data_IF_398661280561
#
_entry.id   IF_398661280561
#
_cell.length_a   1.000
_cell.length_b   1.000
_cell.length_c   1.000
_cell.angle_alpha   90.00
_cell.angle_beta   90.00
_cell.angle_gamma   90.00
#
_symmetry.space_group_name_H-M   'P 1'
#
loop_
_entity.id
_entity.type
_entity.pdbx_description
1 polymer ?
#
# COMPACT_ATOMS: atom_id res chain seq x y z
N UNK A 1 15.74 -20.86 -0.09
CA UNK A 1 14.54 -20.47 -0.96
C UNK A 1 16.05 -19.90 -2.58
N UNK A 2 15.83 -20.03 -3.58
CA UNK A 2 17.19 -19.69 -4.01
C UNK A 2 17.19 -18.37 -3.85
N UNK A 3 18.96 -17.88 -4.40
CA UNK A 3 19.33 -16.31 -4.40
C UNK A 3 18.63 -15.40 -5.42
N UNK A 4 18.04 -16.11 -6.69
CA UNK A 4 17.21 -15.44 -7.55
C UNK A 4 15.61 -15.44 -7.63
N UNK A 5 14.94 -16.12 -6.73
CA UNK A 5 13.86 -15.57 -5.92
C UNK A 5 13.97 -14.34 -5.06
N UNK A 6 15.00 -14.30 -4.51
CA UNK A 6 15.40 -13.36 -3.59
C UNK A 6 15.53 -11.63 -4.11
N UNK A 7 16.43 -12.20 -5.12
CA UNK A 7 16.15 -10.82 -6.31
C UNK A 7 14.83 -10.67 -7.23
N UNK A 8 14.56 -11.51 -7.47
CA UNK A 8 13.41 -11.24 -8.22
C UNK A 8 12.06 -10.59 -7.10
N UNK A 9 11.75 -11.09 -6.02
CA UNK A 9 10.86 -10.41 -4.95
C UNK A 9 11.52 -8.58 -4.41
N UNK A 10 12.67 -9.00 -4.14
CA UNK A 10 13.07 -7.37 -4.38
C UNK A 10 12.85 -5.94 -5.33
N UNK A 11 13.20 -6.72 -6.29
CA UNK A 11 12.90 -5.78 -7.95
C UNK A 11 11.87 -5.34 -8.16
N UNK A 12 10.76 -6.87 -7.78
CA UNK A 12 9.09 -6.50 -7.77
C UNK A 12 8.68 -5.54 -6.74
N UNK A 13 9.19 -5.60 -6.20
CA UNK A 13 8.89 -4.77 -4.74
C UNK A 13 9.17 -3.33 -4.92
N UNK A 14 10.41 -3.04 -5.34
CA UNK A 14 11.05 -2.15 -5.57
C UNK A 14 10.21 -1.45 -7.04
N UNK A 15 9.49 -1.89 -7.56
CA UNK A 15 8.34 -1.27 -8.69
C UNK A 15 7.26 -1.07 -7.71
N UNK A 16 6.40 -1.73 -6.63
CA UNK A 16 5.48 -1.17 -6.02
C UNK A 16 5.99 0.49 -5.63
N UNK A 17 6.92 0.09 -4.32
CA UNK A 17 7.42 1.52 -3.95
C UNK A 17 7.51 2.45 -5.08
N UNK A 18 8.25 2.23 -6.20
CA UNK A 18 8.33 3.16 -7.18
C UNK A 18 6.52 4.19 -7.53
N UNK A 19 5.89 3.32 -7.61
CA UNK A 19 4.63 3.70 -8.10
C UNK A 19 3.66 3.87 -6.79
N UNK A 20 4.02 3.75 -5.27
CA UNK A 20 3.23 3.53 -4.49
C UNK A 20 2.23 4.64 -4.26
N UNK A 21 2.39 6.37 -4.46
CA UNK A 21 1.08 7.47 -4.52
C UNK A 21 0.52 6.52 -6.09
N UNK A 22 0.30 6.15 -6.78
CA UNK A 22 -0.41 6.16 -7.49
C UNK A 22 -1.19 4.94 -7.50
N UNK A 23 -0.70 3.72 -6.94
CA UNK A 23 -1.34 2.61 -5.88
C UNK A 23 -2.25 2.86 -4.89
N UNK A 24 -1.95 3.43 -4.29
CA UNK A 24 -2.37 3.91 -3.04
C UNK A 24 -3.96 5.19 -3.35
N UNK A 25 -3.68 5.81 -4.27
CA UNK A 25 -4.42 6.54 -5.08
C UNK A 25 -5.92 5.63 -5.66
N UNK A 26 -5.37 4.81 -6.22
CA UNK A 26 -5.93 3.47 -6.92
C UNK A 26 -7.09 2.89 -6.25
N UNK A 27 -6.42 2.60 -4.36
CA UNK A 27 -7.44 1.74 -3.23
C UNK A 27 -8.37 2.82 -2.89
N UNK A 28 -7.54 3.94 -2.55
CA UNK A 28 -8.63 5.28 -1.79
C UNK A 28 -9.86 5.59 -3.39
N UNK A 29 -9.25 5.87 -4.72
CA UNK A 29 -10.56 6.02 -5.35
C UNK A 29 -11.59 4.51 -5.30
N UNK A 30 -10.97 3.21 -5.62
CA UNK A 30 -12.12 2.50 -5.28
C UNK A 30 -13.19 2.26 -3.64
N UNK A 31 -12.34 2.51 -2.92
CA UNK A 31 -12.89 2.96 -1.49
C UNK A 31 -14.02 3.58 -1.58
N UNK A 32 -13.58 4.66 -2.15
CA UNK A 32 -14.67 6.11 -2.43
C UNK A 32 -15.91 5.76 -3.23
N UNK A 33 -15.63 4.93 -4.14
CA UNK A 33 -16.35 4.57 -5.71
C UNK A 33 -17.67 3.68 -4.43
N UNK A 34 -17.22 2.75 -3.44
CA UNK A 34 -18.18 1.64 -2.84
C UNK A 34 -19.05 2.34 -1.72
N UNK A 35 -18.24 3.27 -0.89
CA UNK A 35 -18.74 4.33 0.02
C UNK A 35 -18.04 5.30 0.11
N UNK A 36 -18.97 6.14 -0.65
CA UNK A 36 -18.61 7.97 -0.61
C UNK A 36 -18.40 8.72 0.49
N UNK A 37 -18.40 7.90 2.09
CA UNK A 37 -18.42 8.61 3.55
C UNK A 37 -16.82 7.74 3.75
N UNK A 38 -16.59 6.83 3.26
CA UNK A 38 -15.86 6.19 3.89
C UNK A 38 -14.37 6.89 4.27
N UNK A 39 -13.37 6.79 5.02
CA UNK A 39 -11.78 7.05 5.15
C UNK A 39 -11.25 6.21 4.63
N UNK A 40 -9.96 6.64 4.30
CA UNK A 40 -8.86 6.18 3.97
C UNK A 40 -7.77 6.59 4.49
N UNK A 41 -6.94 5.66 5.63
CA UNK A 41 -5.90 6.24 6.23
C UNK A 41 -4.35 5.03 5.35
N UNK A 42 -3.57 5.38 5.41
CA UNK A 42 -2.22 5.26 5.20
C UNK A 42 -1.58 5.39 6.25
N UNK A 43 -1.04 4.13 7.05
CA UNK A 43 -0.45 4.29 8.53
C UNK A 43 0.91 3.68 8.35
N UNK A 44 1.80 3.09 9.93
CA UNK A 44 2.72 2.33 9.70
C UNK A 44 3.62 2.87 9.57
N UNK A 45 4.97 2.11 9.08
CA UNK A 45 6.82 2.77 8.68
C UNK A 45 6.51 3.67 7.55
N UNK A 46 5.73 3.60 6.53
CA UNK A 46 5.44 4.40 5.15
C UNK A 46 5.28 5.67 5.65
N UNK A 47 3.95 5.75 6.22
CA UNK A 47 3.57 6.83 6.73
C UNK A 47 4.40 7.88 7.68
N UNK A 48 5.21 7.12 8.02
CA UNK A 48 6.29 7.81 9.44
C UNK A 48 7.90 8.01 8.39
N UNK A 49 7.72 7.34 7.26
CA UNK A 49 8.93 7.66 6.17
C UNK A 49 9.60 7.24 6.80
N UNK A 50 9.58 5.76 7.51
CA UNK A 50 11.01 4.60 7.67
C UNK A 50 10.84 3.25 7.27
N UNK A 51 10.32 3.52 6.42
CA UNK A 51 9.91 2.10 5.44
C UNK A 51 11.18 2.59 4.85
N UNK A 52 11.47 0.03 4.10
CA UNK A 52 12.28 -0.14 3.18
C UNK A 52 11.37 -0.71 1.81
N UNK A 53 11.91 -1.14 1.45
CA UNK A 53 11.60 -1.54 0.50
C UNK A 53 11.11 -3.04 0.60
N UNK A 54 11.20 -3.78 1.65
CA UNK A 54 11.14 -5.03 2.32
C UNK A 54 9.55 -4.39 3.77
N UNK A 55 9.90 -3.78 3.71
CA UNK A 55 8.49 -3.29 4.58
C UNK A 55 6.93 -3.48 3.70
N UNK A 56 6.37 -3.33 4.72
CA UNK A 56 4.66 -3.52 4.26
C UNK A 56 3.94 -2.22 4.58
N UNK A 57 2.93 -2.03 3.42
CA UNK A 57 2.09 -0.89 3.51
C UNK A 57 0.83 -0.85 4.36
N UNK A 58 0.62 -0.55 5.42
CA UNK A 58 -0.86 -0.54 5.74
C UNK A 58 -1.83 0.68 5.65
N UNK A 59 -2.38 0.19 5.48
CA UNK A 59 -4.14 0.52 4.90
C UNK A 59 -5.47 0.86 5.90
N UNK A 60 -5.66 1.59 6.44
CA UNK A 60 -6.61 1.44 7.23
C UNK A 60 -7.83 2.22 6.58
N UNK A 61 -9.28 1.61 5.99
CA UNK A 61 -10.64 1.92 5.84
C UNK A 61 -11.58 2.04 7.24
N UNK A 62 -12.11 2.96 7.41
CA UNK A 62 -13.09 3.18 8.34
C UNK A 62 -14.29 3.29 6.96
N UNK A 63 -15.56 3.00 8.01
CA UNK A 63 -16.58 2.24 7.24
C UNK A 63 -18.00 2.59 7.94
N UNK A 64 -18.99 2.79 7.54
CA UNK A 64 -20.37 2.44 8.35
C UNK A 64 -20.81 0.84 7.96
N UNK A 65 -21.47 0.39 8.78
CA UNK A 65 -22.07 -0.57 8.88
C UNK A 65 -23.62 0.08 8.02
N UNK A 66 -23.50 -0.95 6.39
CA UNK A 66 -24.69 -1.23 6.06
C UNK A 66 -26.15 -1.62 6.51
#
# INVERSE_FOLDING_TARGET
MSDELLVEEALRRKKVFARLGELLQKIKKRVLELDPKAEVYLFGSVAEGRSTYSSDIDVLVVTDRR
#
